data_IF_868483514361
#
_entry.id   IF_868483514361
#
_cell.length_a   1.000
_cell.length_b   1.000
_cell.length_c   1.000
_cell.angle_alpha   90.00
_cell.angle_beta   90.00
_cell.angle_gamma   90.00
#
_symmetry.space_group_name_H-M   'P 1'
#
loop_
_entity.id
_entity.type
_entity.pdbx_description
1 polymer ?
#
# COMPACT_ATOMS: atom_id res chain seq x y z
N UNK A 1 -18.85 15.01 0.21
CA UNK A 1 -18.05 14.29 1.67
C UNK A 1 -16.97 14.73 1.00
N UNK A 2 -16.10 14.63 2.61
CA UNK A 2 -14.69 14.85 2.67
C UNK A 2 -13.64 13.64 2.67
N UNK A 3 -12.88 13.31 1.32
CA UNK A 3 -11.85 12.28 1.14
C UNK A 3 -11.12 12.19 2.43
N UNK A 4 -11.18 10.92 3.03
CA UNK A 4 -10.30 11.40 4.41
C UNK A 4 -8.41 11.26 3.81
N UNK A 5 -7.66 11.96 4.58
CA UNK A 5 -6.59 12.44 4.62
C UNK A 5 -5.77 10.93 4.93
N UNK A 6 -6.01 10.32 5.75
CA UNK A 6 -5.76 8.81 6.37
C UNK A 6 -5.81 8.03 5.31
N UNK A 7 -6.63 7.79 4.31
CA UNK A 7 -6.86 6.36 3.39
C UNK A 7 -5.06 5.85 2.75
N UNK A 8 -4.83 4.88 2.73
CA UNK A 8 -3.95 4.75 1.83
C UNK A 8 -3.90 4.79 0.62
N UNK A 9 -5.50 4.73 -0.34
CA UNK A 9 -5.41 5.34 -1.52
C UNK A 9 -4.75 6.25 -2.22
N UNK A 10 -4.40 6.72 -3.24
CA UNK A 10 -3.93 8.22 -3.64
C UNK A 10 -4.73 7.96 -5.06
N UNK A 11 -5.01 9.36 -5.23
CA UNK A 11 -5.76 10.30 -6.63
C UNK A 11 -4.18 10.59 -7.40
N UNK A 12 -4.73 10.75 -8.53
CA UNK A 12 -3.58 10.69 -9.83
C UNK A 12 -2.71 12.25 -9.42
N UNK A 13 -3.23 13.38 -8.83
CA UNK A 13 -3.03 14.42 -8.11
C UNK A 13 -1.57 14.05 -7.40
N UNK A 14 -2.52 13.31 -6.31
CA UNK A 14 -1.21 13.02 -5.04
C UNK A 14 -0.27 11.81 -5.45
N UNK A 15 -0.44 11.15 -6.53
CA UNK A 15 0.49 10.42 -6.97
C UNK A 15 1.84 11.17 -7.85
N UNK A 16 1.44 12.09 -8.48
CA UNK A 16 2.47 13.40 -9.09
C UNK A 16 3.48 13.77 -7.82
N UNK A 17 2.61 14.55 -6.95
CA UNK A 17 3.54 15.02 -5.80
C UNK A 17 3.68 14.22 -5.08
N UNK A 18 3.49 12.98 -4.41
CA UNK A 18 4.73 11.88 -4.21
C UNK A 18 5.59 11.38 -4.82
N UNK A 19 5.65 11.40 -6.10
CA UNK A 19 6.51 11.70 -6.91
C UNK A 19 8.37 11.86 -6.66
N UNK A 20 8.18 13.08 -6.74
CA UNK A 20 9.35 14.30 -5.55
C UNK A 20 9.94 13.37 -4.58
N UNK A 21 8.94 12.81 -3.72
CA UNK A 21 9.26 12.37 -2.14
C UNK A 21 9.82 10.71 -2.63
N UNK A 22 9.76 10.08 -3.53
CA UNK A 22 10.08 8.88 -3.55
C UNK A 22 11.38 8.54 -3.28
N UNK A 23 12.46 7.78 -2.40
CA UNK A 23 13.31 7.71 -3.09
C UNK A 23 14.18 7.02 -3.85
N UNK A 24 15.11 7.42 -4.48
CA UNK A 24 15.65 6.58 -5.51
C UNK A 24 16.52 5.49 -5.79
N UNK A 25 17.44 5.12 -4.76
CA UNK A 25 18.40 4.31 -4.25
C UNK A 25 17.75 3.24 -3.16
N UNK A 26 17.77 2.45 -3.10
CA UNK A 26 17.96 1.29 -1.76
C UNK A 26 18.44 2.03 -0.41
N UNK A 27 19.32 2.68 -0.69
CA UNK A 27 20.05 3.30 0.57
C UNK A 27 19.14 4.69 0.91
N UNK A 28 18.39 4.86 0.26
CA UNK A 28 17.19 6.10 0.87
C UNK A 28 16.17 5.19 1.22
N UNK A 29 15.62 4.16 0.79
CA UNK A 29 14.56 3.49 1.70
C UNK A 29 14.37 3.36 3.01
N UNK A 30 13.95 4.12 3.33
CA UNK A 30 14.06 3.96 4.82
C UNK A 30 13.03 2.71 5.56
N UNK A 31 13.46 2.49 6.83
CA UNK A 31 12.51 1.21 6.89
C UNK A 31 13.05 -0.36 6.31
N UNK A 32 12.16 -1.50 6.53
CA UNK A 32 12.43 -2.78 6.27
C UNK A 32 13.49 -3.22 6.23
N UNK A 33 14.33 -3.58 7.01
CA UNK A 33 15.82 -3.40 6.94
C UNK A 33 15.86 -5.14 6.03
N UNK A 34 14.74 -5.94 6.92
CA UNK A 34 15.48 -7.19 6.13
C UNK A 34 15.20 -7.50 4.56
N UNK A 35 14.07 -6.79 4.35
CA UNK A 35 13.25 -6.83 2.69
C UNK A 35 15.01 -5.97 1.95
N UNK A 36 15.62 -4.93 2.70
CA UNK A 36 16.27 -4.22 2.03
C UNK A 36 17.61 -4.64 2.16
N UNK A 37 18.04 -5.58 3.16
CA UNK A 37 19.08 -6.75 2.76
C UNK A 37 19.19 -7.57 1.88
N UNK A 38 17.99 -8.12 1.80
CA UNK A 38 17.92 -9.51 0.77
C UNK A 38 17.91 -8.82 -0.82
N UNK A 39 16.98 -7.74 -0.91
CA UNK A 39 17.00 -7.18 -2.34
C UNK A 39 18.07 -6.64 -2.77
N UNK A 40 18.70 -6.14 -2.00
CA UNK A 40 20.72 -6.00 -2.05
C UNK A 40 21.12 -7.39 -2.76
N UNK A 41 21.16 -7.61 -1.33
CA UNK A 41 22.14 -8.91 -2.06
C UNK A 41 21.34 -9.73 -3.21
N UNK A 42 20.27 -9.89 -3.89
CA UNK A 42 19.35 -10.29 -5.11
C UNK A 42 20.42 -8.94 -6.28
N UNK A 43 19.94 -8.16 -6.38
CA UNK A 43 20.57 -6.92 -7.39
C UNK A 43 21.75 -7.06 -7.74
N UNK A 44 22.66 -6.92 -6.48
CA UNK A 44 24.38 -6.98 -6.38
C UNK A 44 24.71 -8.02 -7.17
N UNK A 45 23.95 -9.40 -6.88
CA UNK A 45 24.46 -10.79 -7.43
C UNK A 45 24.23 -10.98 -8.64
N UNK A 46 22.73 -10.45 -9.10
CA UNK A 46 22.84 -10.40 -10.35
C UNK A 46 23.80 -8.86 -11.15
N UNK A 47 23.92 -8.33 -10.48
CA UNK A 47 24.89 -6.90 -11.47
C UNK A 47 26.17 -7.56 -11.52
N UNK A 48 26.52 -8.58 -10.14
CA UNK A 48 28.19 -9.19 -10.66
C UNK A 48 28.58 -9.99 -11.93
N UNK A 49 26.81 -11.13 -12.31
CA UNK A 49 26.56 -11.79 -13.21
C UNK A 49 26.46 -11.44 -14.63
N UNK A 50 26.41 -9.44 -14.61
CA UNK A 50 26.03 -9.07 -16.01
C UNK A 50 24.57 -9.58 -16.53
N UNK A 51 23.88 -9.89 -15.29
CA UNK A 51 22.54 -10.82 -15.62
C UNK A 51 21.25 -9.58 -15.62
N UNK A 52 19.98 -10.18 -15.77
CA UNK A 52 18.81 -9.86 -15.07
C UNK A 52 18.95 -10.25 -13.86
N UNK A 53 17.96 -9.57 -13.20
CA UNK A 53 17.29 -10.21 -11.62
C UNK A 53 16.21 -10.60 -11.58
N UNK A 54 16.46 -11.75 -10.90
CA UNK A 54 15.36 -12.56 -10.64
C UNK A 54 13.98 -11.77 -10.73
N UNK A 55 13.18 -12.95 -10.97
CA UNK A 55 11.58 -11.61 -10.75
C UNK A 55 11.55 -12.38 -9.49
N UNK A 56 10.85 -10.44 -8.80
CA UNK A 56 10.23 -10.08 -7.94
C UNK A 56 9.04 -9.66 -7.17
N UNK A 57 8.60 -10.34 -6.28
CA UNK A 57 7.16 -10.52 -5.54
C UNK A 57 7.26 -9.69 -4.24
N UNK A 58 6.83 -8.41 -4.47
CA UNK A 58 5.84 -7.48 -3.70
C UNK A 58 4.93 -7.95 -3.11
N UNK A 59 4.59 -8.07 -1.42
CA UNK A 59 3.68 -8.20 -0.71
C UNK A 59 3.24 -7.06 0.21
N UNK A 60 1.82 -6.83 0.78
CA UNK A 60 1.86 -6.52 1.76
C UNK A 60 0.80 -5.02 1.84
N UNK A 61 0.65 -4.05 2.90
CA UNK A 61 -0.66 -3.24 2.51
C UNK A 61 -0.54 -2.11 1.65
N UNK A 62 -1.20 -1.58 1.11
CA UNK A 62 -1.62 -0.23 0.05
C UNK A 62 -0.51 1.17 0.85
N UNK A 63 0.21 1.89 0.14
CA UNK A 63 0.73 2.49 0.62
C UNK A 63 2.16 2.39 1.10
N UNK A 64 2.24 1.22 1.34
CA UNK A 64 3.89 1.01 2.00
C UNK A 64 5.43 1.28 1.19
N UNK A 65 4.94 1.54 -0.38
CA UNK A 65 6.22 1.72 -1.22
C UNK A 65 6.54 0.91 -1.60
N UNK A 66 5.84 -0.52 -2.41
CA UNK A 66 5.40 -1.20 -3.69
C UNK A 66 6.21 -0.77 -4.79
N UNK A 67 5.35 0.21 -5.01
CA UNK A 67 5.77 0.51 -6.35
C UNK A 67 6.97 1.62 -6.24
N UNK A 68 7.45 1.99 -5.40
CA UNK A 68 8.98 2.88 -5.07
C UNK A 68 9.84 1.54 -5.11
N UNK A 69 10.01 0.79 -4.67
CA UNK A 69 10.83 -0.68 -4.86
C UNK A 69 11.05 -0.92 -6.03
N UNK A 70 10.17 -0.77 -6.91
CA UNK A 70 9.94 -1.67 -8.41
C UNK A 70 10.77 -0.38 -9.13
N UNK A 71 10.77 1.04 -8.65
CA UNK A 71 11.17 2.20 -9.64
C UNK A 71 12.88 1.90 -9.08
N UNK A 72 12.91 1.53 -7.63
CA UNK A 72 14.42 1.41 -6.98
C UNK A 72 15.23 0.06 -7.94
N UNK A 73 14.61 -1.21 -7.66
CA UNK A 73 14.62 -1.87 -8.34
C UNK A 73 15.69 -1.87 -10.06
N UNK A 74 14.98 -0.63 -10.89
CA UNK A 74 15.20 -0.39 -12.33
C UNK A 74 15.89 0.15 -12.05
N UNK A 75 16.07 1.11 -11.49
CA UNK A 75 17.12 2.71 -11.05
C UNK A 75 18.81 1.82 -10.90
N UNK A 76 18.26 0.42 -9.56
CA UNK A 76 19.36 -0.03 -9.02
C UNK A 76 20.26 -0.70 -10.31
N UNK A 77 19.70 -1.44 -10.97
CA UNK A 77 19.81 -2.53 -12.56
C UNK A 77 20.10 -1.38 -13.70
N UNK A 78 19.82 -0.33 -13.57
CA UNK A 78 20.03 0.66 -14.72
C UNK A 78 19.89 -0.11 -15.83
N UNK A 79 18.25 0.02 -15.43
CA UNK A 79 17.10 -0.59 -16.85
C UNK A 79 16.05 0.65 -16.71
N UNK A 80 15.21 0.61 -18.11
CA UNK A 80 13.85 1.07 -18.24
C UNK A 80 12.84 0.23 -17.12
N UNK A 81 11.58 1.55 -16.73
CA UNK A 81 10.82 0.69 -15.73
C UNK A 81 9.35 0.71 -16.61
N UNK A 82 8.67 -0.25 -16.90
CA UNK A 82 7.61 -0.45 -17.42
C UNK A 82 6.39 -0.26 -16.24
N UNK A 83 5.46 0.44 -15.97
CA UNK A 83 4.02 0.23 -14.83
C UNK A 83 3.48 0.13 -15.77
N UNK A 84 2.65 -0.91 -15.38
CA UNK A 84 1.15 -1.30 -15.68
C UNK A 84 0.16 -1.99 -14.58
N UNK A 85 -0.83 -2.46 -14.12
CA UNK A 85 -2.02 -2.95 -13.50
C UNK A 85 -2.31 -4.06 -13.84
N UNK A 86 -2.63 -5.26 -12.55
CA UNK A 86 -3.52 -6.58 -13.31
C UNK A 86 -5.03 -6.01 -13.95
N UNK A 87 -5.28 -4.97 -13.62
CA UNK A 87 -7.05 -4.66 -13.98
C UNK A 87 -6.94 -3.98 -15.35
N UNK A 88 -5.44 -3.36 -15.80
CA UNK A 88 -5.32 -2.81 -17.17
C UNK A 88 -4.98 -3.61 -18.24
N UNK A 89 -5.00 -4.71 -17.56
CA UNK A 89 -4.28 -6.06 -19.14
C UNK A 89 -5.94 -6.74 -18.54
N UNK A 90 -6.86 -6.54 -19.46
CA UNK A 90 -8.46 -7.27 -19.56
C UNK A 90 -7.86 -8.83 -20.57
N UNK A 91 -6.97 -8.58 -21.28
CA UNK A 91 -6.74 -9.59 -22.41
C UNK A 91 -5.29 -9.80 -22.58
N UNK A 92 -5.27 -11.32 -23.04
CA UNK A 92 -3.61 -11.77 -23.16
C UNK A 92 -3.06 -10.94 -24.18
N UNK A 93 -3.79 -10.54 -24.95
CA UNK A 93 -3.37 -9.41 -26.20
C UNK A 93 -2.62 -8.30 -25.76
N UNK A 94 -3.11 -7.59 -24.34
CA UNK A 94 -2.73 -6.42 -23.67
C UNK A 94 -1.24 -6.81 -23.07
N UNK A 95 -1.10 -7.97 -22.27
CA UNK A 95 0.21 -8.38 -21.79
C UNK A 95 1.35 -8.61 -23.15
N UNK A 96 0.67 -9.07 -24.12
CA UNK A 96 1.49 -9.55 -25.22
C UNK A 96 2.57 -8.05 -25.92
N UNK A 97 1.17 -7.05 -26.56
CA UNK A 97 2.19 -5.75 -26.47
C UNK A 97 2.62 -5.00 -25.40
N UNK A 98 2.62 -5.44 -24.23
CA UNK A 98 3.86 -4.66 -23.42
C UNK A 98 4.68 -5.67 -23.71
N UNK A 99 4.99 -7.05 -23.64
CA UNK A 99 5.50 -7.75 -23.65
C UNK A 99 6.64 -7.59 -24.37
N UNK A 100 6.07 -7.21 -25.37
CA UNK A 100 7.07 -7.66 -27.17
C UNK A 100 7.58 -6.21 -26.98
N UNK A 101 7.11 -4.95 -26.25
CA UNK A 101 8.11 -3.82 -26.10
C UNK A 101 9.05 -3.93 -25.34
N UNK A 102 9.29 -5.07 -24.85
CA UNK A 102 10.37 -4.62 -23.73
C UNK A 102 11.77 -5.13 -24.36
N UNK A 103 12.49 -4.02 -24.11
CA UNK A 103 14.04 -4.46 -24.29
C UNK A 103 14.86 -5.17 -23.24
N UNK A 104 15.87 -5.99 -23.60
CA UNK A 104 16.96 -6.90 -22.42
C UNK A 104 17.20 -5.36 -21.30
N UNK A 105 16.70 -6.20 -20.10
CA UNK A 105 17.53 -5.84 -18.89
C UNK A 105 15.98 -5.22 -18.18
N UNK A 106 15.13 -4.38 -19.31
CA UNK A 106 13.64 -4.06 -18.55
C UNK A 106 13.14 -4.34 -17.56
N UNK A 107 12.59 -3.73 -16.38
CA UNK A 107 11.94 -4.09 -15.43
C UNK A 107 10.52 -3.43 -15.86
N UNK A 108 9.49 -5.04 -15.94
CA UNK A 108 7.93 -5.05 -16.16
C UNK A 108 7.21 -5.17 -14.54
N UNK A 109 6.88 -3.79 -13.91
CA UNK A 109 6.37 -3.94 -12.88
C UNK A 109 4.35 -3.70 -13.14
N UNK A 110 4.06 -4.45 -12.55
CA UNK A 110 2.66 -5.31 -12.61
C UNK A 110 2.16 -4.87 -10.98
N UNK A 111 1.40 -3.37 -10.68
CA UNK A 111 0.21 -3.71 -9.68
C UNK A 111 -0.72 -4.20 -9.35
N UNK A 112 -1.13 -4.70 -8.41
CA UNK A 112 -2.33 -5.82 -8.18
C UNK A 112 -2.27 -6.98 -8.98
N UNK A 113 -1.44 -7.39 -9.07
CA UNK A 113 -0.72 -8.53 -10.08
C UNK A 113 -1.66 -10.11 -10.11
N UNK A 114 -2.37 -10.32 -9.01
CA UNK A 114 -3.56 -11.22 -8.61
C UNK A 114 -4.76 -10.87 -9.42
N UNK A 115 -4.80 -9.72 -10.20
CA UNK A 115 -6.09 -8.96 -10.51
C UNK A 115 -5.50 -9.29 -12.17
N UNK A 116 -4.70 -9.90 -12.69
CA UNK A 116 -4.70 -10.54 -14.36
C UNK A 116 -5.88 -11.13 -14.30
N UNK A 117 -6.32 -10.85 -15.17
CA UNK A 117 -7.36 -11.96 -16.26
C UNK A 117 -6.17 -13.21 -16.55
N UNK A 118 -7.01 -14.46 -16.47
CA UNK A 118 -6.58 -15.80 -16.61
C UNK A 118 -5.80 -16.09 -17.79
N UNK A 119 -6.01 -15.54 -18.77
CA UNK A 119 -5.67 -15.88 -20.39
C UNK A 119 -3.57 -15.01 -19.90
N UNK A 120 -4.59 -13.83 -19.68
CA UNK A 120 -2.43 -13.08 -19.32
C UNK A 120 -2.22 -13.39 -18.70
N UNK A 121 -2.86 -14.01 -17.10
CA UNK A 121 -1.80 -14.70 -15.99
C UNK A 121 -1.09 -15.78 -16.64
N UNK A 122 -1.66 -16.82 -17.56
CA UNK A 122 -0.96 -17.82 -17.92
C UNK A 122 -0.06 -17.44 -18.83
N UNK A 123 -0.12 -16.12 -19.78
CA UNK A 123 0.76 -15.94 -20.73
C UNK A 123 1.93 -15.83 -20.02
N UNK A 124 1.99 -14.70 -18.98
CA UNK A 124 2.54 -14.10 -17.79
C UNK A 124 3.86 -14.89 -17.59
N UNK A 125 3.13 -16.15 -16.88
CA UNK A 125 3.97 -17.13 -16.23
C UNK A 125 5.33 -17.74 -16.92
N UNK A 126 4.65 -18.13 -18.33
CA UNK A 126 5.28 -18.72 -19.97
C UNK A 126 6.40 -17.55 -20.07
N UNK A 127 5.95 -16.59 -20.09
CA UNK A 127 6.88 -15.57 -20.36
C UNK A 127 7.98 -15.20 -19.28
N UNK A 128 7.87 -15.66 -18.20
CA UNK A 128 8.99 -15.57 -17.33
C UNK A 128 9.59 -16.78 -16.90
N UNK A 129 9.22 -17.96 -17.56
CA UNK A 129 9.88 -19.27 -17.77
C UNK A 129 10.74 -19.71 -18.64
N UNK A 130 10.30 -19.22 -19.91
CA UNK A 130 10.85 -19.24 -21.20
C UNK A 130 11.27 -18.22 -22.13
N UNK A 131 10.87 -17.22 -21.70
CA UNK A 131 11.05 -15.83 -22.26
C UNK A 131 10.79 -16.00 -23.60
N UNK A 132 9.29 -16.72 -23.78
CA UNK A 132 8.93 -16.65 -25.24
C UNK A 132 6.92 -16.79 -24.76
N UNK A 133 6.44 -16.12 -25.73
CA UNK A 133 5.31 -15.84 -25.75
C UNK A 133 4.07 -16.29 -27.13
N UNK A 134 2.73 -16.68 -27.17
CA UNK A 134 2.48 -17.27 -28.63
C UNK A 134 1.42 -16.46 -28.75
N UNK A 135 1.47 -15.31 -29.93
CA UNK A 135 0.93 -14.44 -30.42
C UNK A 135 -0.44 -15.14 -31.51
N UNK A 136 -1.22 -15.24 -31.26
CA UNK A 136 -2.54 -15.49 -32.10
C UNK A 136 -2.41 -14.57 -33.34
N UNK A 137 -2.52 -14.84 -34.77
CA UNK A 137 -2.21 -13.80 -35.60
C UNK A 137 -4.10 -14.21 -36.29
N UNK A 138 -4.84 -13.63 -36.95
CA UNK A 138 -5.67 -13.94 -37.40
C UNK A 138 -6.77 -13.58 -36.82
N UNK A 139 -7.66 -14.24 -37.37
CA UNK A 139 -9.76 -14.03 -36.69
C UNK A 139 -10.38 -15.93 -37.45
N UNK A 140 -10.74 -16.53 -36.34
CA UNK A 140 -11.94 -17.53 -36.39
C UNK A 140 -10.64 -18.61 -36.69
N UNK A 141 -11.07 -20.09 -37.71
CA UNK A 141 -10.90 -21.16 -37.81
C UNK A 141 -8.97 -21.18 -38.53
N UNK A 142 -9.07 -19.96 -39.10
CA UNK A 142 -7.80 -19.83 -39.87
C UNK A 142 -7.00 -19.17 -38.87
N UNK A 143 -6.48 -19.09 -37.62
CA UNK A 143 -5.87 -18.01 -36.35
C UNK A 143 -4.66 -19.00 -36.64
N UNK A 144 -3.78 -18.42 -36.49
CA UNK A 144 -2.41 -19.23 -36.55
C UNK A 144 -1.44 -18.94 -35.02
N UNK A 145 -1.26 -19.28 -34.69
CA UNK A 145 -0.29 -19.04 -33.58
C UNK A 145 1.38 -18.88 -33.73
N UNK A 146 2.02 -17.68 -33.59
CA UNK A 146 3.20 -17.45 -33.83
C UNK A 146 4.04 -17.29 -32.62
N UNK A 147 5.12 -17.79 -32.38
CA UNK A 147 5.90 -18.00 -31.19
C UNK A 147 6.57 -16.83 -31.34
N UNK A 148 6.64 -15.86 -30.50
CA UNK A 148 7.64 -14.88 -30.03
C UNK A 148 8.39 -14.84 -29.10
N UNK A 149 10.38 -14.52 -29.22
CA UNK A 149 11.30 -14.87 -28.46
C UNK A 149 11.06 -13.66 -27.92
N UNK A 150 11.19 -13.20 -26.56
CA UNK A 150 10.97 -12.16 -25.46
C UNK A 150 12.62 -11.93 -25.07
N UNK A 151 13.07 -10.64 -25.29
CA UNK A 151 14.33 -10.54 -24.78
C UNK A 151 14.36 -10.80 -23.26
N UNK A 152 15.54 -10.93 -22.44
CA UNK A 152 15.40 -11.20 -20.88
C UNK A 152 14.86 -10.16 -20.37
N UNK A 153 14.64 -10.26 -19.21
CA UNK A 153 13.48 -8.92 -18.66
C UNK A 153 13.14 -9.13 -17.02
N UNK A 154 13.12 -8.38 -15.88
CA UNK A 154 12.84 -8.43 -15.02
C UNK A 154 10.99 -8.32 -14.48
N UNK A 155 10.15 -9.22 -14.47
CA UNK A 155 8.73 -8.81 -13.56
C UNK A 155 8.95 -8.84 -12.11
N UNK A 156 8.46 -7.61 -11.89
CA UNK A 156 8.06 -7.14 -10.89
C UNK A 156 6.20 -7.19 -10.20
N UNK A 157 5.89 -7.87 -9.56
CA UNK A 157 4.64 -8.02 -9.25
C UNK A 157 4.18 -7.42 -7.83
N UNK A 158 3.25 -6.75 -7.70
CA UNK A 158 2.78 -6.09 -6.33
C UNK A 158 0.89 -6.85 -6.13
N UNK A 159 1.32 -7.54 -4.94
CA UNK A 159 -0.32 -7.47 -4.57
C UNK A 159 -0.17 -7.38 -3.07
N UNK A 160 -1.82 -7.12 -2.21
CA UNK A 160 -1.59 -6.90 -1.01
C UNK A 160 -1.55 -8.27 -0.09
N UNK A 161 -1.43 -9.22 -0.97
CA UNK A 161 -1.60 -10.55 -0.47
C UNK A 161 -0.62 -11.53 -1.22
N UNK A 162 0.08 -12.47 -1.01
CA UNK A 162 0.85 -13.15 -1.62
C UNK A 162 -0.04 -14.60 -2.05
N UNK A 163 -0.42 -15.05 -0.84
CA UNK A 163 -1.75 -15.94 -1.04
C UNK A 163 -2.50 -16.12 -2.23
N UNK A 164 -2.81 -14.48 -2.89
CA UNK A 164 -3.89 -14.00 -3.80
C UNK A 164 -3.46 -14.71 -5.21
N UNK A 165 -1.95 -14.97 -5.22
CA UNK A 165 -1.57 -15.95 -6.24
C UNK A 165 -1.29 -16.93 -6.79
N UNK A 166 -2.30 -17.48 -7.47
CA UNK A 166 -1.84 -19.28 -8.22
C UNK A 166 -0.20 -19.57 -7.83
N UNK A 167 -0.17 -20.73 -7.55
CA UNK A 167 0.88 -21.23 -6.88
C UNK A 167 1.92 -21.50 -8.37
N UNK A 168 1.74 -21.74 -9.70
CA UNK A 168 2.36 -21.55 -10.68
C UNK A 168 2.85 -20.21 -11.25
N UNK A 169 2.43 -19.27 -11.07
CA UNK A 169 2.49 -17.96 -11.22
C UNK A 169 3.73 -17.70 -9.78
N UNK A 170 3.37 -17.82 -8.64
CA UNK A 170 3.70 -17.34 -7.34
C UNK A 170 5.21 -18.23 -7.67
N UNK A 171 5.11 -19.33 -7.81
CA UNK A 171 6.50 -19.97 -7.60
C UNK A 171 7.79 -19.80 -8.86
N UNK A 172 7.64 -18.60 -9.21
CA UNK A 172 8.49 -18.12 -10.83
C UNK A 172 8.92 -17.04 -10.39
N UNK A 173 8.83 -16.21 -9.33
CA UNK A 173 9.44 -15.54 -8.50
C UNK A 173 10.52 -15.90 -7.68
N UNK A 174 11.54 -15.48 -8.10
CA UNK A 174 12.92 -15.78 -7.33
C UNK A 174 13.26 -15.29 -5.98
N UNK A 175 11.99 -14.19 -6.48
CA UNK A 175 12.15 -13.50 -4.25
C UNK A 175 11.07 -13.16 -4.07
N UNK A 176 10.87 -13.19 -2.87
CA UNK A 176 9.70 -12.93 -2.51
C UNK A 176 9.82 -11.83 -0.93
N UNK A 177 9.46 -10.46 -1.08
CA UNK A 177 9.13 -9.72 -0.37
C UNK A 177 7.97 -9.55 0.39
N UNK A 178 8.06 -9.18 1.21
CA UNK A 178 6.85 -8.71 2.53
C UNK A 178 7.01 -7.51 3.26
N UNK A 179 6.36 -6.75 2.56
CA UNK A 179 6.08 -4.73 3.70
C UNK A 179 5.27 -5.06 4.79
N UNK A 180 5.96 -4.89 6.04
CA UNK A 180 5.25 -4.17 7.23
C UNK A 180 4.61 -3.13 7.30
N UNK A 181 3.87 -2.66 7.88
CA UNK A 181 3.85 -1.50 8.72
C UNK A 181 5.01 -0.88 9.07
N UNK A 182 5.53 0.38 9.05
CA UNK A 182 6.58 0.87 9.72
C UNK A 182 6.60 1.20 11.29
N UNK A 183 7.61 1.12 11.86
CA UNK A 183 7.35 1.86 12.94
C UNK A 183 7.43 3.24 13.03
N UNK A 184 6.72 4.08 14.29
CA UNK A 184 6.85 5.51 14.73
C UNK A 184 7.98 6.29 14.42
N UNK A 185 9.30 5.96 14.64
CA UNK A 185 10.67 6.04 14.52
C UNK A 185 11.22 6.07 12.55
N UNK A 186 10.57 5.08 12.13
CA UNK A 186 10.76 4.84 10.22
C UNK A 186 10.03 5.88 9.69
N UNK A 187 8.93 6.43 10.21
CA UNK A 187 8.26 7.07 9.63
C UNK A 187 8.27 8.40 10.11
N UNK A 188 8.66 9.14 11.29
CA UNK A 188 9.62 10.06 11.86
C UNK A 188 10.55 10.29 10.30
N UNK A 189 11.67 9.33 10.18
CA UNK A 189 12.81 9.42 9.35
C UNK A 189 12.14 9.91 8.23
N UNK A 190 11.13 9.54 7.25
CA UNK A 190 10.39 9.71 6.42
C UNK A 190 9.70 10.79 6.22
N UNK A 191 9.19 11.52 7.57
CA UNK A 191 8.14 13.05 7.26
C UNK A 191 9.40 13.65 7.44
N UNK A 192 10.98 13.71 8.36
CA UNK A 192 11.80 14.68 7.71
C UNK A 192 12.24 15.06 6.98
N UNK A 193 12.79 13.69 6.06
CA UNK A 193 13.52 13.73 4.99
C UNK A 193 11.97 14.49 4.02
N UNK A 194 11.09 14.29 3.94
CA UNK A 194 10.14 14.96 3.19
C UNK A 194 9.71 16.11 3.16
N UNK A 195 9.96 16.33 4.18
CA UNK A 195 9.81 18.41 4.84
C UNK A 195 11.07 18.51 3.78
N UNK A 196 12.58 18.39 3.97
CA UNK A 196 13.74 18.32 3.88
C UNK A 196 13.51 18.68 1.85
N UNK A 197 13.07 17.72 1.46
CA UNK A 197 12.69 17.79 -0.43
C UNK A 197 11.67 18.73 -0.58
N UNK A 198 10.82 18.63 0.47
CA UNK A 198 9.82 20.33 -0.36
C UNK A 198 10.18 21.31 0.68
N UNK A 199 11.36 21.68 0.84
CA UNK A 199 11.85 22.63 1.55
C UNK A 199 10.71 23.32 2.47
N UNK A 200 10.20 22.70 3.46
CA UNK A 200 9.67 22.71 4.65
C UNK A 200 10.22 22.90 6.36
N UNK A 201 9.77 23.52 6.73
CA UNK A 201 10.62 24.03 7.87
C UNK A 201 9.91 23.34 9.08
N UNK A 202 10.14 22.03 9.71
CA UNK A 202 9.80 21.40 10.21
C UNK A 202 10.44 21.13 11.76
N UNK A 203 9.21 21.16 12.73
CA UNK A 203 10.22 20.64 13.98
C UNK A 203 9.97 19.58 14.54
N UNK A 204 11.11 18.79 14.76
CA UNK A 204 11.35 17.78 15.50
C UNK A 204 9.76 17.10 16.46
N UNK A 205 8.95 18.01 17.27
CA UNK A 205 8.01 17.08 17.95
C UNK A 205 6.98 16.86 16.78
N UNK A 206 6.45 17.89 15.82
CA UNK A 206 5.52 17.75 14.75
C UNK A 206 6.00 16.81 13.86
N UNK A 207 7.38 16.31 13.85
CA UNK A 207 7.39 15.05 13.08
C UNK A 207 7.15 13.75 13.83
N UNK A 208 7.53 13.78 14.90
CA UNK A 208 7.08 12.38 15.51
C UNK A 208 5.35 12.81 15.90
N UNK A 209 4.67 13.70 16.16
CA UNK A 209 3.02 13.93 16.03
C UNK A 209 2.56 13.42 14.74
N UNK A 210 3.43 13.84 13.43
CA UNK A 210 2.72 13.43 11.86
C UNK A 210 2.64 11.64 12.13
N UNK A 211 4.26 11.02 12.66
CA UNK A 211 4.29 10.02 12.44
C UNK A 211 3.60 8.88 13.39
N UNK A 212 3.08 9.14 14.25
CA UNK A 212 2.27 8.64 14.92
C UNK A 212 1.14 8.60 14.65
N UNK A 213 0.39 9.86 13.87
CA UNK A 213 -0.91 9.65 13.37
C UNK A 213 -0.82 8.63 11.86
N UNK A 214 0.30 8.12 11.40
CA UNK A 214 -0.18 7.96 9.95
C UNK A 214 0.23 6.78 9.57
N UNK A 215 -0.52 5.94 10.37
CA UNK A 215 -0.84 4.50 10.61
C UNK A 215 0.30 3.50 10.06
N UNK A 216 1.50 4.28 10.69
CA UNK A 216 2.60 2.78 9.68
C UNK A 216 2.85 2.96 8.09
N UNK A 217 2.00 3.84 7.54
CA UNK A 217 1.98 4.15 6.78
C UNK A 217 2.76 5.31 5.84
N UNK A 218 4.09 5.35 5.47
CA UNK A 218 4.79 6.43 4.74
C UNK A 218 3.62 7.41 3.44
N UNK A 219 2.99 7.07 3.07
CA UNK A 219 2.05 7.41 2.53
C UNK A 219 1.17 8.55 2.94
N UNK A 220 0.69 7.77 3.95
CA UNK A 220 0.27 8.88 4.84
C UNK A 220 0.53 9.77 5.92
N UNK A 221 1.73 9.72 5.79
CA UNK A 221 2.82 10.33 6.69
C UNK A 221 3.15 11.28 6.04
N UNK A 222 3.55 11.14 4.21
CA UNK A 222 3.93 12.15 3.46
C UNK A 222 2.83 13.37 3.17
N UNK A 223 1.14 13.10 3.17
CA UNK A 223 0.18 13.06 2.81
C UNK A 223 -0.47 14.52 3.99
N UNK A 224 -0.22 13.49 5.16
CA UNK A 224 -0.69 14.56 6.56
C UNK A 224 1.04 15.60 6.45
N UNK A 225 1.72 15.58 5.81
CA UNK A 225 2.70 16.50 6.28
C UNK A 225 2.87 17.50 5.42
N UNK A 226 1.66 17.21 3.85
CA UNK A 226 1.62 18.45 2.67
C UNK A 226 0.45 18.78 3.83
N UNK A 227 -0.61 18.42 4.24
CA UNK A 227 -1.78 18.88 4.89
C UNK A 227 -1.39 20.00 6.04
N UNK A 228 -0.45 19.75 7.06
CA UNK A 228 -0.38 20.71 7.50
C UNK A 228 0.92 21.75 7.07
N UNK A 229 1.59 21.58 6.27
CA UNK A 229 2.36 22.46 5.69
C UNK A 229 1.29 23.55 4.76
N UNK A 230 0.19 23.14 4.26
CA UNK A 230 -1.18 23.65 3.69
C UNK A 230 -1.50 24.90 4.79
N UNK A 231 -1.81 24.17 5.93
CA UNK A 231 -1.99 24.48 7.14
C UNK A 231 -1.10 25.67 7.75
N UNK A 232 0.16 25.69 8.23
CA UNK A 232 0.80 26.30 8.53
C UNK A 232 1.32 27.93 7.65
N UNK A 233 1.08 27.46 6.66
CA UNK A 233 1.38 28.58 5.18
C UNK A 233 0.29 29.41 5.46
N UNK A 234 -0.89 28.76 5.46
CA UNK A 234 -2.34 30.00 5.87
C UNK A 234 -2.63 30.22 6.98
N UNK A 235 -2.10 29.97 8.20
CA UNK A 235 -2.59 29.90 9.37
C UNK A 235 -1.56 30.68 10.32
N UNK A 236 -0.11 30.57 9.95
CA UNK A 236 1.04 31.00 10.55
C UNK A 236 2.27 31.39 9.84
N UNK A 237 3.05 30.89 10.24
CA UNK A 237 4.66 31.58 9.58
C UNK A 237 5.38 30.90 8.36
N UNK A 238 4.61 29.83 8.40
CA UNK A 238 5.24 28.81 7.17
C UNK A 238 5.84 27.45 7.97
N UNK A 239 6.06 27.36 9.46
CA UNK A 239 6.71 26.58 10.08
C UNK A 239 5.68 25.70 10.61
N UNK A 240 6.43 24.13 10.82
CA UNK A 240 5.32 23.15 10.81
C UNK A 240 5.60 22.64 12.43
N UNK A 241 5.27 23.39 13.25
CA UNK A 241 5.58 23.37 14.79
C UNK A 241 4.05 22.50 15.23
N UNK A 242 4.83 21.76 16.50
CA UNK A 242 3.49 21.19 16.86
C UNK A 242 1.85 21.51 17.22
N UNK A 243 2.04 23.09 17.48
CA UNK A 243 0.77 23.49 17.57
C UNK A 243 0.08 23.51 16.42
N UNK A 244 0.79 23.69 15.07
CA UNK A 244 0.26 23.94 13.25
C UNK A 244 -0.44 22.30 13.49
N UNK A 245 0.33 21.14 13.78
CA UNK A 245 -0.02 20.12 13.52
C UNK A 245 -1.02 19.83 14.19
N UNK A 246 -1.44 19.71 15.43
CA UNK A 246 -2.68 19.29 15.87
C UNK A 246 -3.81 20.14 15.78
N UNK A 247 -3.25 21.69 15.49
CA UNK A 247 -4.70 22.52 14.50
C UNK A 247 -5.19 22.02 13.26
N UNK A 248 -4.44 21.46 12.42
CA UNK A 248 -4.22 20.97 11.33
C UNK A 248 -4.73 19.69 10.92
N UNK A 249 -4.28 18.45 11.93
CA UNK A 249 -5.07 17.36 12.24
C UNK A 249 -6.28 17.09 12.70
N UNK A 250 -6.66 17.91 13.54
CA UNK A 250 -8.14 18.72 14.24
C UNK A 250 -9.12 18.80 13.16
N UNK A 251 -8.59 19.70 12.28
CA UNK A 251 -9.67 20.05 11.03
C UNK A 251 -9.76 19.09 9.88
N UNK A 252 -8.57 18.27 9.86
CA UNK A 252 -8.51 17.37 9.30
C UNK A 252 -9.87 15.57 9.87
N UNK A 253 -9.92 16.01 10.64
CA UNK A 253 -10.39 15.01 11.92
C UNK A 253 -9.77 13.93 11.78
N UNK A 254 -8.78 14.13 11.95
CA UNK A 254 -7.26 13.05 12.50
C UNK A 254 -7.18 12.82 14.10
N UNK A 255 -7.67 12.28 14.67
CA UNK A 255 -7.56 12.16 16.41
C UNK A 255 -6.14 11.24 16.84
N UNK A 256 -5.68 11.82 17.77
CA UNK A 256 -3.77 11.45 18.80
C UNK A 256 -3.84 9.68 18.42
N UNK A 257 -4.63 8.95 17.74
CA UNK A 257 -4.20 7.36 17.68
C UNK A 257 -4.11 7.40 15.57
N UNK A 258 -4.69 8.27 15.09
CA UNK A 258 -4.59 8.53 13.74
C UNK A 258 -6.11 7.94 12.81
N UNK A 259 -6.90 7.96 14.06
CA UNK A 259 -8.22 7.77 13.26
C UNK A 259 -9.12 8.77 12.50
N UNK A 260 -9.37 8.22 11.74
CA UNK A 260 -10.68 9.37 10.47
C UNK A 260 -12.17 9.69 11.42
N UNK A 261 -12.84 10.33 10.64
CA UNK A 261 -14.46 10.47 11.04
C UNK A 261 -15.13 8.79 10.68
N UNK A 262 -14.89 7.96 9.60
CA UNK A 262 -14.92 6.51 9.51
C UNK A 262 -14.80 6.11 10.49
N UNK A 263 -13.16 6.00 11.04
CA UNK A 263 -13.48 5.27 11.80
C UNK A 263 -13.93 5.10 13.41
N UNK A 264 -14.19 6.16 13.87
CA UNK A 264 -14.39 6.65 14.88
C UNK A 264 -16.11 6.28 14.57
N UNK A 265 -16.88 6.58 13.66
CA UNK A 265 -18.28 6.32 13.66
C UNK A 265 -18.58 4.60 13.25
N UNK A 266 -17.45 4.00 13.40
CA UNK A 266 -17.64 2.34 13.41
C UNK A 266 -17.89 2.43 14.71
N UNK A 267 -16.45 2.59 15.13
CA UNK A 267 -16.67 2.39 17.21
C UNK A 267 -17.55 3.05 17.35
N UNK A 268 -18.26 4.50 17.38
CA UNK A 268 -19.08 5.11 18.19
C UNK A 268 -20.51 4.08 17.89
N UNK A 269 -20.58 3.43 17.06
CA UNK A 269 -21.81 2.46 15.77
C UNK A 269 -21.82 1.38 16.94
N UNK A 270 -20.40 0.26 16.77
CA UNK A 270 -20.66 -0.74 17.58
C UNK A 270 -20.92 -0.52 19.17
N UNK A 271 -20.29 0.66 19.55
CA UNK A 271 -20.47 0.97 21.04
C UNK A 271 -21.83 1.49 21.47
N UNK A 272 -22.15 2.48 20.97
CA UNK A 272 -23.77 3.45 21.14
C UNK A 272 -24.94 2.16 21.01
N UNK A 273 -24.75 2.17 19.78
CA UNK A 273 -26.21 1.04 19.08
C UNK A 273 -26.33 0.23 19.20
N UNK A 274 -25.15 -0.57 19.30
CA UNK A 274 -25.09 -1.95 19.52
C UNK A 274 -24.64 -2.61 21.20
N UNK A 275 -24.30 -1.68 22.14
CA UNK A 275 -23.60 -1.72 23.70
C UNK A 275 -22.44 -2.60 23.42
N UNK A 276 -21.20 -2.70 22.17
CA UNK A 276 -20.46 -3.29 21.99
C UNK A 276 -19.89 -4.21 21.22
N UNK A 277 -21.07 -4.56 20.77
CA UNK A 277 -21.51 -5.88 19.91
C UNK A 277 -21.73 -7.05 20.72
N UNK A 278 -22.02 -8.44 19.99
CA UNK A 278 -21.62 -8.26 18.22
C UNK A 278 -22.56 -7.87 17.30
N UNK A 279 -22.14 -6.87 16.23
CA UNK A 279 -22.84 -6.80 15.15
C UNK A 279 -22.33 -7.49 13.52
N UNK A 280 -23.20 -7.79 13.15
CA UNK A 280 -22.97 -8.22 11.11
C UNK A 280 -22.26 -6.80 10.57
N UNK A 281 -21.78 -7.09 9.79
CA UNK A 281 -21.05 -5.74 8.72
C UNK A 281 -22.01 -4.63 8.36
N UNK A 282 -22.99 -5.42 7.75
CA UNK A 282 -24.09 -4.96 6.99
C UNK A 282 -25.15 -4.44 7.83
N UNK A 283 -25.17 -4.90 8.88
CA UNK A 283 -26.03 -4.27 9.85
C UNK A 283 -25.13 -2.81 10.19
N UNK A 284 -24.31 -3.04 10.88
CA UNK A 284 -23.18 -1.32 11.26
C UNK A 284 -22.95 -1.33 10.13
N UNK A 285 -22.73 -1.00 8.82
CA UNK A 285 -22.68 -0.54 7.58
C UNK A 285 -23.60 0.60 7.77
N UNK A 286 -25.11 -0.14 6.96
CA UNK A 286 -25.83 0.37 7.23
C UNK A 286 -26.59 1.26 8.56
N UNK A 287 -26.13 1.44 9.92
CA UNK A 287 -25.86 1.94 10.48
C UNK A 287 -25.66 3.63 10.78
N UNK A 288 -24.44 3.42 10.13
CA UNK A 288 -23.18 4.76 10.18
C UNK A 288 -23.67 5.52 8.66
N UNK A 289 -24.46 4.37 7.55
CA UNK A 289 -24.84 5.31 6.26
C UNK A 289 -23.44 4.96 5.37
N UNK A 290 -22.61 4.04 5.46
CA UNK A 290 -21.07 3.27 4.40
C UNK A 290 -21.90 2.31 3.94
N UNK A 291 -21.33 2.13 2.76
CA UNK A 291 -21.23 0.68 2.39
C UNK A 291 -20.48 -0.32 3.00
N UNK A 292 -20.85 -1.70 3.56
CA UNK A 292 -20.16 -3.17 4.14
C UNK A 292 -18.93 -2.72 3.94
N UNK A 293 -18.33 -3.11 2.15
CA UNK A 293 -17.01 -3.29 1.52
C UNK A 293 -16.26 -1.93 2.30
N UNK A 294 -16.77 -0.75 2.18
CA UNK A 294 -15.99 0.53 2.32
C UNK A 294 -15.69 0.40 4.10
N UNK A 295 -16.71 -0.04 4.73
CA UNK A 295 -16.38 -0.43 6.28
C UNK A 295 -14.68 -1.92 6.61
N UNK A 296 -15.43 -2.87 5.70
CA UNK A 296 -14.36 -3.57 5.60
C UNK A 296 -12.83 -3.45 5.25
N UNK A 297 -12.88 -2.63 4.10
CA UNK A 297 -11.36 -2.46 3.47
C UNK A 297 -10.93 -1.37 3.74
N UNK A 298 -11.44 -0.14 4.22
CA UNK A 298 -11.27 0.74 4.95
C UNK A 298 -10.76 1.00 6.21
N UNK A 299 -12.04 0.33 7.02
CA UNK A 299 -11.78 1.29 8.30
C UNK A 299 -11.69 -0.21 9.25
N UNK A 300 -12.19 -1.52 9.04
CA UNK A 300 -11.55 -2.48 9.93
C UNK A 300 -10.03 -3.06 10.31
N UNK A 301 -8.98 -2.92 9.13
CA UNK A 301 -7.80 -3.27 9.02
C UNK A 301 -7.02 -2.49 10.07
N UNK A 302 -7.63 -1.52 9.93
CA UNK A 302 -6.25 -0.40 11.12
C UNK A 302 -7.34 -0.25 12.65
N UNK A 303 -8.47 -0.89 12.75
CA UNK A 303 -9.36 -0.88 13.88
C UNK A 303 -8.72 -2.05 14.62
N UNK A 304 -8.60 -3.15 13.64
CA UNK A 304 -8.13 -4.14 14.31
C UNK A 304 -7.27 -4.17 14.78
N UNK A 305 -6.11 -4.03 14.22
CA UNK A 305 -4.71 -4.02 13.97
C UNK A 305 -3.96 -2.89 15.45
N UNK A 306 -4.93 -2.03 15.74
CA UNK A 306 -4.50 -1.15 16.81
C UNK A 306 -5.50 -1.72 18.09
N UNK A 307 -6.36 -2.85 17.79
CA UNK A 307 -6.79 -3.90 18.69
C UNK A 307 -8.00 -2.41 19.48
N UNK A 308 -8.47 -1.86 18.73
CA UNK A 308 -10.34 -0.95 19.00
C UNK A 308 -11.11 -2.32 18.52
N UNK A 309 -10.88 -3.02 17.60
CA UNK A 309 -12.13 -3.71 16.99
C UNK A 309 -11.64 -5.22 16.71
N UNK A 310 -12.72 -6.26 17.07
CA UNK A 310 -12.46 -7.89 17.18
C UNK A 310 -13.25 -8.26 16.40
N UNK A 311 -13.03 -9.38 15.61
CA UNK A 311 -13.94 -10.07 14.57
C UNK A 311 -14.17 -11.33 15.20
N UNK A 312 -15.48 -11.75 15.51
CA UNK A 312 -15.77 -12.62 15.81
C UNK A 312 -16.77 -13.63 14.88
N UNK A 313 -17.23 -15.13 14.75
CA UNK A 313 -18.02 -15.60 14.06
C UNK A 313 -19.39 -14.86 14.05
N UNK A 314 -19.57 -13.88 15.19
CA UNK A 314 -21.29 -13.82 15.28
C UNK A 314 -21.53 -12.20 15.13
N UNK A 315 -19.56 -11.78 14.75
CA UNK A 315 -19.86 -10.01 13.96
C UNK A 315 -18.86 -9.51 14.91
N UNK A 316 -18.32 -7.94 14.86
CA UNK A 316 -17.95 -7.36 15.23
C UNK A 316 -18.19 -6.95 16.55
N UNK A 317 -17.14 -6.58 17.31
CA UNK A 317 -17.31 -6.43 18.97
C UNK A 317 -15.92 -5.17 19.23
N UNK A 318 -16.32 -4.35 20.07
CA UNK A 318 -15.38 -3.56 19.96
C UNK A 318 -14.73 -3.78 21.61
N UNK A 319 -13.41 -3.92 21.66
CA UNK A 319 -12.30 -4.13 22.76
C UNK A 319 -12.32 -2.96 23.68
N UNK A 320 -11.81 -3.29 24.63
CA UNK A 320 -11.83 -2.26 26.28
C UNK A 320 -11.31 -1.18 25.57
N UNK A 321 -10.14 -1.25 24.70
CA UNK A 321 -9.27 -0.01 24.12
C UNK A 321 -10.10 0.89 23.55
N UNK A 322 -11.56 0.47 22.60
CA UNK A 322 -12.24 1.05 21.85
C UNK A 322 -13.17 2.46 23.25
N UNK A 323 -13.73 1.32 24.28
CA UNK A 323 -14.73 1.90 25.38
C UNK A 323 -13.58 3.10 25.70
N UNK A 324 -12.27 3.03 26.13
CA UNK A 324 -11.39 3.87 26.90
C UNK A 324 -11.06 4.91 25.88
N UNK A 325 -11.19 4.78 24.37
CA UNK A 325 -10.80 5.70 23.74
C UNK A 325 -12.40 6.89 23.46
N UNK A 326 -13.02 6.54 23.39
CA UNK A 326 -14.11 7.19 23.60
C UNK A 326 -14.57 7.79 24.97
N UNK A 327 -14.04 7.44 26.03
CA UNK A 327 -14.06 8.11 27.30
C UNK A 327 -15.18 7.61 27.83
N UNK A 328 -15.19 5.94 27.71
CA UNK A 328 -16.06 5.19 28.11
C UNK A 328 -15.90 4.23 29.06
N UNK A 329 -16.45 3.74 29.79
CA UNK A 329 -16.21 2.47 30.84
C UNK A 329 -16.78 1.01 29.92
N UNK A 330 -16.24 0.11 30.01
CA UNK A 330 -16.64 -1.39 29.47
C UNK A 330 -17.17 -2.00 30.21
N UNK A 331 -18.54 -2.55 30.37
CA UNK A 331 -19.64 -3.03 30.97
C UNK A 331 -18.76 -4.55 31.26
N UNK A 332 -18.99 -4.97 32.66
CA UNK A 332 -18.36 -5.67 33.36
C UNK A 332 -18.55 -7.63 32.95
N UNK A 333 -20.29 -7.69 32.51
CA UNK A 333 -20.46 -8.53 31.68
C UNK A 333 -19.69 -8.78 30.33
N UNK A 334 -19.47 -7.42 29.70
CA UNK A 334 -18.89 -7.68 28.41
C UNK A 334 -17.09 -8.23 28.43
N UNK A 335 -16.83 -8.13 29.88
CA UNK A 335 -15.49 -8.19 29.62
C UNK A 335 -14.98 -9.72 29.82
N UNK A 336 -16.06 -10.38 30.86
CA UNK A 336 -15.97 -11.56 31.25
C UNK A 336 -16.45 -12.48 29.66
N UNK A 337 -16.50 -11.81 29.03
CA UNK A 337 -16.89 -13.02 27.27
C UNK A 337 -15.46 -12.65 26.05
N UNK A 338 -15.09 -11.80 26.38
CA UNK A 338 -13.45 -11.26 26.06
C UNK A 338 -12.34 -12.16 26.17
N UNK A 339 -12.59 -12.46 27.42
CA UNK A 339 -11.50 -13.42 28.12
C UNK A 339 -11.10 -15.27 27.79
#
# INVERSE_FOLDING_TARGET
MTESIIQPQATDAERAAESALRPKQLEEFVGQPKLRKQLQLVLEAAKLRGACADHILLSGPPGLGKTTLAMIVASEMGSALRLTSGPAIQHAGDLASILSSLQEGDVLFIDEIHRLARPAEEMLYLAMEDFRVDVVVGKGPGATSIPLTLPPFTVVGATTRSGLLPAPLRDRFGYTGHLEYYEHDELEKIVVRSARLLDADLEPAAALELARRSRGTPRIANRLLRRVSDYAQVHGNGVISLASAHAALELFEVDPYGLDRLDRMVLEGIIHRFNGGPVGLSTLAMSIGEEPETVETVSEPYLVREGFLSRTPRGRIATASAWKHLGLSMPADLLSGLA
#
